data_IF_840216673772
#
_entry.id   IF_840216673772
#
_cell.length_a   1.000
_cell.length_b   1.000
_cell.length_c   1.000
_cell.angle_alpha   90.00
_cell.angle_beta   90.00
_cell.angle_gamma   90.00
#
_symmetry.space_group_name_H-M   'P 1'
#
loop_
_entity.id
_entity.type
_entity.pdbx_description
1 polymer ?
#
# COMPACT_ATOMS: atom_id res chain seq x y z
N UNK A 1 20.32 5.32 3.68
CA UNK A 1 18.59 5.39 3.22
C UNK A 1 18.29 6.42 1.90
N UNK A 2 19.58 7.28 2.14
CA UNK A 2 19.15 8.24 0.78
C UNK A 2 18.89 7.83 -0.33
N UNK A 3 19.63 6.52 -0.77
CA UNK A 3 19.69 6.10 -2.14
C UNK A 3 17.51 5.43 -2.12
N UNK A 4 17.17 4.60 -0.61
CA UNK A 4 15.43 4.32 -1.16
C UNK A 4 14.75 5.45 -1.67
N UNK A 5 15.33 6.62 -0.75
CA UNK A 5 14.26 8.10 -1.17
C UNK A 5 14.64 8.47 -2.68
N UNK A 6 15.35 8.19 -3.67
CA UNK A 6 15.79 8.62 -5.00
C UNK A 6 15.18 7.44 -6.01
N UNK A 7 14.56 5.92 -5.07
CA UNK A 7 14.07 5.31 -6.05
C UNK A 7 12.74 5.26 -6.26
N UNK A 8 12.31 5.32 -7.89
CA UNK A 8 10.94 5.13 -8.33
C UNK A 8 10.29 3.39 -7.99
N UNK A 9 10.29 3.33 -7.38
CA UNK A 9 9.50 2.00 -6.66
C UNK A 9 8.24 1.77 -5.34
N UNK A 10 7.23 0.61 -5.66
CA UNK A 10 6.68 0.69 -4.67
C UNK A 10 6.89 -0.12 -3.50
N UNK A 11 8.07 -0.55 -3.32
CA UNK A 11 8.97 -1.09 -2.91
C UNK A 11 10.38 -1.22 -2.59
N UNK A 12 11.45 -1.34 -1.41
CA UNK A 12 12.71 -1.11 -1.11
C UNK A 12 13.24 -1.75 -1.13
N UNK A 13 13.94 -3.14 -0.83
CA UNK A 13 14.59 -3.78 0.41
C UNK A 13 15.95 -3.27 0.44
N UNK A 14 16.53 -3.32 1.78
CA UNK A 14 18.48 -2.86 1.75
C UNK A 14 18.60 -4.44 2.71
N UNK A 15 19.67 -4.51 2.02
CA UNK A 15 20.22 -5.88 2.43
C UNK A 15 19.39 -7.23 2.40
N UNK A 16 18.46 -7.62 1.55
CA UNK A 16 17.49 -8.54 2.18
C UNK A 16 16.91 -8.81 0.61
N UNK A 17 16.42 -9.80 0.06
CA UNK A 17 15.38 -9.76 -1.08
C UNK A 17 14.22 -10.46 -0.74
N UNK A 18 12.48 -10.63 -1.31
CA UNK A 18 11.83 -11.48 -1.12
C UNK A 18 10.57 -10.90 -0.74
N UNK A 19 9.21 -11.75 -0.84
CA UNK A 19 8.35 -11.01 -0.21
C UNK A 19 8.17 -11.06 1.58
N UNK A 20 9.40 -10.57 1.55
CA UNK A 20 9.87 -10.27 3.92
C UNK A 20 9.39 -9.41 4.49
N UNK A 21 8.04 -8.88 4.17
CA UNK A 21 7.74 -8.41 5.05
C UNK A 21 6.66 -9.08 6.11
N UNK A 22 5.98 -9.44 5.60
CA UNK A 22 5.01 -9.96 6.04
C UNK A 22 3.58 -9.74 5.20
N UNK A 23 2.59 -10.43 5.58
CA UNK A 23 1.15 -10.34 5.04
C UNK A 23 0.57 -8.50 5.57
N UNK A 24 1.14 -8.06 6.74
CA UNK A 24 1.32 -6.49 7.26
C UNK A 24 1.38 -5.73 6.40
N UNK A 25 2.76 -6.24 5.63
CA UNK A 25 3.81 -5.00 4.87
C UNK A 25 2.96 -4.85 3.94
N UNK A 26 2.23 -3.55 3.21
CA UNK A 26 2.01 -3.27 1.91
C UNK A 26 2.88 -3.49 0.93
N UNK A 27 2.30 -4.40 -0.63
CA UNK A 27 2.90 -4.67 -1.42
C UNK A 27 2.20 -3.75 -2.72
N UNK A 28 2.98 -3.56 -3.79
CA UNK A 28 2.20 -2.79 -4.79
C UNK A 28 3.65 -2.21 -6.17
N UNK A 29 2.78 -1.75 -6.88
CA UNK A 29 4.17 -1.46 -7.99
C UNK A 29 3.96 -0.03 -8.03
N UNK A 30 4.59 0.99 -9.39
CA UNK A 30 5.28 2.24 -9.24
C UNK A 30 4.81 2.29 -10.78
N UNK A 31 4.25 3.49 -11.83
CA UNK A 31 4.13 3.36 -12.98
C UNK A 31 3.23 2.18 -13.48
N UNK A 32 3.98 1.90 -14.62
CA UNK A 32 3.64 0.95 -16.05
C UNK A 32 3.35 -0.08 -15.22
N UNK A 33 3.93 -0.55 -13.22
CA UNK A 33 4.13 -1.93 -12.95
C UNK A 33 2.66 -2.00 -12.33
N UNK A 34 1.90 -1.18 -12.28
CA UNK A 34 0.26 -0.97 -11.78
C UNK A 34 0.25 -0.06 -10.58
N UNK A 35 -1.29 -0.07 -10.16
CA UNK A 35 -1.28 1.22 -9.20
C UNK A 35 -2.18 0.22 -8.14
N UNK A 36 -1.99 0.91 -6.59
CA UNK A 36 -2.93 0.35 -5.36
C UNK A 36 -1.92 -0.27 -4.86
N UNK A 37 -2.18 -0.87 -3.85
CA UNK A 37 -1.44 -1.79 -2.82
C UNK A 37 -2.52 -2.93 -2.43
N UNK A 38 -2.14 -3.78 -2.04
CA UNK A 38 -2.33 -5.26 -1.96
C UNK A 38 -1.74 -5.36 -0.37
N UNK A 39 -2.57 -6.51 0.39
CA UNK A 39 -1.88 -6.69 2.02
C UNK A 39 -1.80 -5.78 2.69
N UNK A 40 -1.29 -5.89 3.77
CA UNK A 40 -1.60 -4.60 5.25
C UNK A 40 -2.89 -4.18 5.33
N UNK A 41 -3.05 -3.19 5.72
CA UNK A 41 -4.29 -1.97 5.88
C UNK A 41 -4.90 -1.54 4.53
N UNK A 42 -3.91 -1.14 3.94
CA UNK A 42 -4.11 -0.69 2.53
C UNK A 42 -4.82 -1.26 1.75
N UNK A 43 -3.99 -2.88 1.27
CA UNK A 43 -4.85 -3.80 0.95
C UNK A 43 -6.01 -4.13 1.70
N UNK A 44 -6.63 -3.68 2.39
CA UNK A 44 -7.80 -4.47 2.98
C UNK A 44 -8.52 -3.18 3.10
N UNK A 45 -8.74 -2.14 3.05
CA UNK A 45 -9.55 -0.69 2.50
C UNK A 45 -9.27 -1.00 1.19
N UNK A 46 -8.77 -1.50 0.01
CA UNK A 46 -8.79 -1.48 -1.23
C UNK A 46 -10.23 -2.42 -1.79
N UNK A 47 -10.50 -3.83 -0.58
CA UNK A 47 -11.79 -4.11 -0.61
C UNK A 47 -12.59 -4.19 0.17
N UNK A 48 -13.06 -2.37 0.28
CA UNK A 48 -13.84 -1.89 1.57
C UNK A 48 -14.58 -0.71 0.52
N UNK A 49 -15.64 -0.15 0.79
CA UNK A 49 -16.34 0.67 0.01
C UNK A 49 -16.75 1.63 1.65
N UNK A 50 -16.27 2.82 1.37
CA UNK A 50 -16.37 4.13 2.38
C UNK A 50 -18.06 4.37 2.18
N UNK A 51 -19.08 4.26 3.22
CA UNK A 51 -19.94 5.06 3.00
C UNK A 51 -20.57 5.72 4.15
N UNK A 52 -20.79 7.27 3.82
CA UNK A 52 -20.83 8.02 4.66
C UNK A 52 -22.42 8.07 4.78
N UNK A 53 -22.56 8.40 6.01
CA UNK A 53 -24.33 8.24 6.39
C UNK A 53 -24.66 9.40 7.18
N UNK A 54 -25.48 10.53 6.56
CA UNK A 54 -25.64 11.89 7.57
C UNK A 54 -26.93 11.68 7.84
N UNK A 55 -27.58 12.18 9.52
CA UNK A 55 -28.84 12.24 9.75
C UNK A 55 -28.97 13.72 10.56
N UNK A 56 -30.28 14.27 9.95
CA UNK A 56 -30.80 15.16 10.49
C UNK A 56 -31.67 15.21 11.65
N UNK A 57 -31.13 15.91 12.82
CA UNK A 57 -31.81 15.70 13.59
C UNK A 57 -32.66 16.88 13.92
N UNK A 58 -34.21 16.78 14.68
CA UNK A 58 -34.83 17.88 14.95
C UNK A 58 -34.44 18.70 15.87
#
# INVERSE_FOLDING_TARGET
HHLAAKIHSGQVYINTYGAGGGVELPFGGYKKSGFGREKGLEGLLSYTQVKNVCIRYA
#
